data_IF_463888620917
#
_entry.id   IF_463888620917
#
_cell.length_a   1.000
_cell.length_b   1.000
_cell.length_c   1.000
_cell.angle_alpha   90.00
_cell.angle_beta   90.00
_cell.angle_gamma   90.00
#
_symmetry.space_group_name_H-M   'P 1'
#
loop_
_entity.id
_entity.type
_entity.pdbx_description
1 polymer ?
#
# COMPACT_ATOMS: atom_id res chain seq x y z
N UNK A 1 -8.52 -15.10 -12.97
CA UNK A 1 -8.59 -13.54 -12.69
C UNK A 1 -7.76 -13.43 -14.04
N UNK A 2 -8.37 -13.32 -15.39
CA UNK A 2 -7.47 -12.71 -16.58
C UNK A 2 -6.39 -12.25 -16.06
N UNK A 3 -6.12 -11.00 -15.66
CA UNK A 3 -5.10 -10.12 -15.46
C UNK A 3 -3.89 -10.49 -15.21
N UNK A 4 -4.42 -11.33 -14.20
CA UNK A 4 -3.16 -12.86 -12.69
C UNK A 4 -2.46 -13.51 -14.00
N UNK A 5 -3.83 -14.15 -14.86
CA UNK A 5 -3.14 -15.02 -15.73
C UNK A 5 -2.33 -14.98 -16.39
N UNK A 6 -2.90 -13.90 -17.28
CA UNK A 6 -1.74 -12.84 -18.52
C UNK A 6 -0.26 -12.11 -17.63
N UNK A 7 -0.49 -12.25 -16.68
CA UNK A 7 1.06 -12.18 -16.06
C UNK A 7 1.29 -10.56 -15.93
N UNK A 8 -0.39 -10.03 -16.03
CA UNK A 8 -0.13 -8.38 -15.87
C UNK A 8 -0.27 -7.71 -14.56
N UNK A 9 -0.39 -8.41 -13.81
CA UNK A 9 -0.26 -7.70 -12.26
C UNK A 9 1.14 -7.85 -11.71
N UNK A 10 2.23 -8.88 -12.10
CA UNK A 10 3.62 -8.85 -12.30
C UNK A 10 4.20 -7.64 -12.63
N UNK A 11 3.52 -7.47 -13.97
CA UNK A 11 4.52 -6.01 -14.87
C UNK A 11 4.29 -4.97 -13.96
N UNK A 12 2.59 -4.50 -13.97
CA UNK A 12 2.40 -3.68 -12.95
C UNK A 12 3.36 -3.35 -11.76
N UNK A 13 3.62 -4.77 -11.15
CA UNK A 13 4.08 -4.69 -9.72
C UNK A 13 5.46 -4.29 -9.59
N UNK A 14 6.26 -4.44 -10.76
CA UNK A 14 7.52 -4.02 -11.44
C UNK A 14 7.27 -2.84 -11.52
N UNK A 15 7.00 -2.49 -12.48
CA UNK A 15 6.61 -0.95 -12.85
C UNK A 15 6.50 -0.02 -11.33
N UNK A 16 5.12 -0.67 -10.67
CA UNK A 16 5.56 0.36 -9.26
C UNK A 16 6.43 0.08 -8.45
N UNK A 17 7.04 -0.61 -8.19
CA UNK A 17 8.46 -0.76 -7.51
C UNK A 17 9.57 0.00 -8.04
N UNK A 18 9.45 0.39 -9.76
CA UNK A 18 10.74 0.77 -9.94
C UNK A 18 10.65 2.69 -10.10
N UNK A 19 8.96 2.84 -10.10
CA UNK A 19 8.44 4.31 -9.70
C UNK A 19 8.88 4.97 -8.54
N UNK A 20 9.40 3.59 -7.81
CA UNK A 20 9.91 4.14 -6.46
C UNK A 20 10.97 4.92 -6.27
N UNK A 21 12.19 5.02 -7.39
CA UNK A 21 13.43 5.62 -7.65
C UNK A 21 12.80 7.60 -7.53
N UNK A 22 11.33 7.89 -8.28
CA UNK A 22 11.21 9.37 -8.32
C UNK A 22 9.58 8.83 -7.22
N UNK A 23 9.74 9.25 -6.04
CA UNK A 23 8.26 8.66 -5.96
C UNK A 23 7.22 9.85 -5.94
N UNK A 24 6.22 9.51 -6.97
CA UNK A 24 5.21 10.38 -6.71
C UNK A 24 3.60 9.93 -6.49
N UNK A 25 3.86 8.86 -5.62
CA UNK A 25 2.48 7.58 -5.21
C UNK A 25 1.64 9.05 -4.79
N UNK A 26 1.59 9.77 -4.00
CA UNK A 26 1.30 10.55 -3.19
C UNK A 26 1.19 11.99 -3.57
N UNK A 27 0.23 13.47 -3.32
CA UNK A 27 -0.42 14.29 -3.51
C UNK A 27 1.15 15.16 -3.47
N UNK A 28 1.88 15.33 -2.65
CA UNK A 28 2.75 15.68 -2.41
C UNK A 28 4.47 16.24 -3.59
N UNK A 29 3.77 14.82 -4.57
CA UNK A 29 4.95 14.77 -5.56
C UNK A 29 6.66 14.72 -5.22
N UNK A 30 6.64 14.40 -4.32
CA UNK A 30 8.64 15.02 -3.90
C UNK A 30 9.21 14.36 -4.55
N UNK A 31 9.01 13.57 -5.42
CA UNK A 31 10.33 13.04 -6.13
C UNK A 31 11.59 11.66 -5.61
N UNK A 32 10.95 11.81 -4.27
CA UNK A 32 12.18 11.06 -3.06
C UNK A 32 12.08 10.05 -3.48
N UNK A 33 13.89 9.03 -3.84
CA UNK A 33 14.14 7.99 -3.79
C UNK A 33 13.73 7.22 -3.16
N UNK A 34 12.45 6.51 -2.59
CA UNK A 34 11.93 5.20 -1.66
C UNK A 34 12.47 3.89 -2.10
N UNK A 35 12.67 3.77 -3.37
CA UNK A 35 13.42 2.78 -3.63
C UNK A 35 14.79 2.34 -2.75
N UNK A 36 15.70 3.18 -2.60
CA UNK A 36 16.51 3.30 -1.67
C UNK A 36 16.80 3.75 -0.16
N UNK A 37 15.22 3.53 0.21
CA UNK A 37 14.59 3.95 1.80
C UNK A 37 14.86 5.22 1.65
N UNK A 38 15.08 6.50 0.94
CA UNK A 38 15.47 7.54 1.45
C UNK A 38 13.57 8.10 1.82
N UNK A 39 13.72 8.94 3.14
CA UNK A 39 12.21 9.22 3.73
C UNK A 39 12.29 10.46 3.24
N UNK A 40 10.73 10.64 2.84
CA UNK A 40 10.22 11.80 2.62
C UNK A 40 9.55 12.89 4.07
N UNK A 41 8.42 13.92 3.51
CA UNK A 41 7.45 14.66 4.30
C UNK A 41 6.59 13.66 5.10
N UNK A 42 6.45 12.59 3.97
CA UNK A 42 5.25 11.07 4.29
C UNK A 42 5.70 10.40 5.06
N UNK A 43 7.77 10.30 5.70
CA UNK A 43 7.74 9.48 6.49
C UNK A 43 7.86 8.08 6.32
N UNK A 44 7.40 7.69 4.56
CA UNK A 44 7.53 5.67 4.59
C UNK A 44 8.35 5.76 3.67
N UNK A 45 9.16 4.87 3.70
CA UNK A 45 10.18 4.16 3.03
C UNK A 45 9.87 2.90 1.84
N UNK A 46 10.54 2.32 1.69
CA UNK A 46 10.92 1.59 0.80
C UNK A 46 9.62 0.63 1.16
N UNK A 47 9.07 -0.23 1.90
CA UNK A 47 8.12 -1.15 2.69
C UNK A 47 7.07 -0.26 3.05
N UNK A 48 6.03 -0.76 2.70
CA UNK A 48 4.83 -0.30 3.68
C UNK A 48 5.09 -0.93 5.48
N UNK A 49 4.28 -0.28 6.05
CA UNK A 49 4.79 -0.47 7.37
C UNK A 49 3.19 -1.37 8.06
N UNK A 50 3.06 -2.38 8.15
CA UNK A 50 1.55 -2.96 8.66
C UNK A 50 1.79 -2.49 10.20
N UNK A 51 0.26 -1.69 10.76
CA UNK A 51 0.32 -0.99 11.96
C UNK A 51 -0.42 -2.09 13.10
N UNK A 52 -1.41 -3.44 12.28
CA UNK A 52 -2.14 -4.54 12.92
C UNK A 52 -2.25 -5.63 12.24
N UNK A 53 -2.76 -6.75 11.94
CA UNK A 53 -3.90 -7.52 11.48
C UNK A 53 -4.40 -8.60 11.88
N UNK A 54 -5.48 -8.36 11.57
CA UNK A 54 -6.81 -8.89 12.94
C UNK A 54 -8.04 -9.30 12.16
N UNK A 55 -8.62 -10.43 12.43
CA UNK A 55 -10.19 -10.54 12.51
C UNK A 55 -11.15 -8.87 12.26
N UNK A 56 -11.39 -8.38 11.71
CA UNK A 56 -12.41 -7.12 11.88
C UNK A 56 -13.69 -7.19 11.98
N UNK A 57 -14.40 -6.88 12.74
CA UNK A 57 -16.23 -7.29 13.05
C UNK A 57 -16.37 -5.69 12.67
N UNK A 58 -15.80 -4.58 12.70
CA UNK A 58 -16.43 -3.23 12.43
C UNK A 58 -16.97 -2.87 11.17
N UNK A 59 -16.83 -3.65 9.65
CA UNK A 59 -17.35 -3.58 8.94
C UNK A 59 -18.94 -3.73 8.39
N UNK A 60 -19.73 -3.58 7.57
CA UNK A 60 -20.58 -3.81 6.93
C UNK A 60 -21.49 -5.37 7.39
N UNK A 61 -22.67 -5.58 7.52
CA UNK A 61 -22.89 -7.11 7.71
C UNK A 61 -22.81 -7.90 6.50
N UNK A 62 -22.75 -7.34 5.41
CA UNK A 62 -22.66 -7.94 4.01
C UNK A 62 -20.99 -8.02 3.69
N UNK A 63 -20.33 -7.33 4.23
CA UNK A 63 -18.69 -7.51 4.38
C UNK A 63 -17.96 -8.39 5.31
N UNK A 64 -18.48 -8.26 6.38
CA UNK A 64 -17.54 -9.01 7.33
C UNK A 64 -18.11 -10.41 7.59
N UNK A 65 -19.11 -11.07 6.77
CA UNK A 65 -19.33 -12.55 7.01
C UNK A 65 -19.60 -12.59 8.72
N UNK A 66 -19.45 -14.28 9.07
CA UNK A 66 -19.44 -14.83 10.58
C UNK A 66 -18.07 -14.27 10.90
N UNK A 67 -17.16 -14.40 10.57
CA UNK A 67 -16.22 -14.64 11.42
C UNK A 67 -14.87 -13.47 11.07
N UNK A 68 -15.95 -12.37 10.80
CA UNK A 68 -15.06 -10.96 10.71
C UNK A 68 -14.30 -10.97 9.27
N UNK A 69 -13.97 -9.63 8.72
CA UNK A 69 -13.51 -9.53 7.60
C UNK A 69 -11.41 -9.50 8.13
N UNK A 70 -10.60 -10.35 7.08
CA UNK A 70 -9.13 -10.38 6.85
C UNK A 70 -9.31 -9.18 7.04
N UNK A 71 -8.58 -8.04 8.29
CA UNK A 71 -7.77 -6.83 7.65
C UNK A 71 -6.88 -6.69 7.98
N UNK A 72 -5.70 -6.03 7.38
CA UNK A 72 -4.30 -5.40 7.57
C UNK A 72 -4.25 -3.64 7.03
N UNK A 73 -4.10 -3.51 8.78
CA UNK A 73 -4.30 -1.83 8.26
C UNK A 73 -2.53 -1.44 7.98
N UNK A 74 -2.52 -0.60 7.57
CA UNK A 74 -0.89 0.15 7.04
C UNK A 74 -0.76 1.49 7.94
N UNK A 75 0.31 1.32 8.32
CA UNK A 75 0.69 3.00 9.17
C UNK A 75 1.50 4.04 8.08
N UNK A 76 1.76 5.84 8.91
CA UNK A 76 2.43 6.07 8.21
C UNK A 76 1.42 7.06 6.70
N UNK A 77 0.47 7.21 7.03
CA UNK A 77 -0.32 8.30 6.24
C UNK A 77 -0.15 9.55 5.46
N UNK A 78 0.54 9.45 4.08
CA UNK A 78 1.01 10.49 3.80
C UNK A 78 0.21 11.85 3.45
N UNK A 79 -0.99 11.96 4.56
CA UNK A 79 -1.43 12.99 4.32
C UNK A 79 -1.43 14.15 5.71
N UNK A 80 -0.60 13.35 6.69
CA UNK A 80 -0.30 14.25 8.09
C UNK A 80 -1.79 15.40 8.29
N UNK A 81 -3.01 13.89 8.45
CA UNK A 81 -4.34 14.70 9.07
C UNK A 81 -3.99 14.67 10.63
#
# INVERSE_FOLDING_TARGET
MKAFEEGVLQQRAAQAVESLRSCRVCPRDCEIDRFNNKIGVCKSGRRARVASAFPHFGEEDCLRGWNGSGTIFFGWCNLRC
#
